data_IF_990209025395
#
_entry.id   IF_990209025395
#
_cell.length_a   1.000
_cell.length_b   1.000
_cell.length_c   1.000
_cell.angle_alpha   90.00
_cell.angle_beta   90.00
_cell.angle_gamma   90.00
#
_symmetry.space_group_name_H-M   'P 1'
#
loop_
_entity.id
_entity.type
_entity.pdbx_description
1 polymer ?
#
# COMPACT_ATOMS: atom_id res chain seq x y z
N UNK A 1 27.45 39.60 -43.35
CA UNK A 1 28.11 38.89 -42.35
C UNK A 1 27.82 36.83 -43.50
N UNK A 2 28.71 35.80 -43.49
CA UNK A 2 28.77 34.93 -44.88
C UNK A 2 27.66 34.34 -43.88
N UNK A 3 26.94 33.48 -44.27
CA UNK A 3 25.96 32.64 -43.92
C UNK A 3 26.41 31.04 -43.41
N UNK A 4 27.32 30.64 -43.89
CA UNK A 4 27.98 29.64 -43.39
C UNK A 4 28.30 29.82 -41.84
N UNK A 5 29.12 30.76 -41.55
CA UNK A 5 29.53 31.04 -40.61
C UNK A 5 28.74 30.63 -39.09
N UNK A 6 26.88 32.00 -39.51
CA UNK A 6 26.34 31.52 -38.80
C UNK A 6 25.82 29.93 -38.58
N UNK A 7 25.52 29.33 -39.60
CA UNK A 7 24.74 28.21 -39.53
C UNK A 7 26.21 27.59 -38.30
N UNK A 8 27.23 27.08 -38.77
CA UNK A 8 28.84 26.78 -37.72
C UNK A 8 28.43 27.26 -36.37
N UNK A 9 28.30 28.42 -36.30
CA UNK A 9 27.71 28.88 -34.99
C UNK A 9 26.38 28.64 -34.12
N UNK A 10 25.42 28.35 -35.05
CA UNK A 10 24.31 27.96 -34.38
C UNK A 10 24.08 26.73 -34.01
N UNK A 11 25.03 25.81 -34.68
CA UNK A 11 25.44 24.49 -34.53
C UNK A 11 25.92 24.02 -33.21
N UNK A 12 27.18 25.05 -32.91
CA UNK A 12 27.87 24.62 -32.05
C UNK A 12 27.44 25.30 -31.06
N UNK A 13 27.07 26.36 -30.78
CA UNK A 13 26.09 26.68 -30.06
C UNK A 13 24.99 25.87 -29.52
N UNK A 14 24.10 25.89 -29.63
CA UNK A 14 23.23 24.47 -30.04
C UNK A 14 23.57 23.42 -29.37
N UNK A 15 24.56 22.75 -29.85
CA UNK A 15 25.60 21.24 -29.11
C UNK A 15 25.88 21.84 -27.48
N UNK A 16 26.35 22.41 -27.46
CA UNK A 16 26.61 23.15 -25.86
C UNK A 16 25.84 23.16 -25.34
N UNK A 17 24.73 24.16 -25.24
CA UNK A 17 23.38 23.65 -24.44
C UNK A 17 22.66 22.81 -24.58
N UNK A 18 21.98 22.10 -25.21
CA UNK A 18 21.80 21.04 -25.36
C UNK A 18 22.71 20.04 -24.37
N UNK A 19 24.02 19.37 -24.65
CA UNK A 19 24.88 18.76 -23.95
C UNK A 19 24.71 19.35 -21.96
N UNK A 20 24.59 20.51 -22.17
CA UNK A 20 24.81 20.72 -20.30
C UNK A 20 23.71 20.57 -20.07
N UNK A 21 22.45 20.93 -20.66
CA UNK A 21 21.02 20.52 -20.55
C UNK A 21 20.38 18.49 -19.90
N UNK A 22 21.11 18.15 -20.65
CA UNK A 22 21.29 16.21 -20.78
C UNK A 22 22.61 16.00 -19.55
N UNK A 23 23.38 16.71 -19.54
CA UNK A 23 24.41 16.64 -18.27
C UNK A 23 23.62 16.96 -16.69
N UNK A 24 22.86 17.87 -16.97
CA UNK A 24 21.94 18.36 -15.43
C UNK A 24 20.69 16.90 -15.77
N UNK A 25 20.08 16.88 -16.00
CA UNK A 25 19.16 16.59 -16.62
C UNK A 25 19.41 15.01 -15.90
N UNK A 26 20.52 14.18 -16.17
CA UNK A 26 21.17 13.23 -15.92
C UNK A 26 21.70 13.08 -14.94
N UNK A 27 22.03 14.08 -14.23
CA UNK A 27 22.63 14.50 -12.96
C UNK A 27 21.81 14.01 -11.71
N UNK A 28 20.15 14.92 -12.04
CA UNK A 28 19.33 15.02 -11.62
C UNK A 28 18.44 13.76 -11.51
N UNK A 29 18.52 13.14 -12.53
CA UNK A 29 18.13 11.42 -12.75
C UNK A 29 18.63 10.50 -11.47
N UNK A 30 20.27 10.67 -11.98
CA UNK A 30 21.15 10.06 -10.65
C UNK A 30 20.61 10.45 -9.32
N UNK A 31 20.60 11.93 -9.29
CA UNK A 31 19.79 12.33 -7.69
C UNK A 31 18.79 11.87 -6.89
N UNK A 32 18.15 12.25 -8.64
CA UNK A 32 16.31 11.22 -8.13
C UNK A 32 16.65 9.86 -7.87
N UNK A 33 17.59 9.01 -8.60
CA UNK A 33 17.64 7.49 -8.22
C UNK A 33 17.34 7.44 -6.73
N UNK A 34 18.98 8.55 -7.16
CA UNK A 34 19.46 7.67 -5.29
C UNK A 34 18.71 8.65 -4.31
N UNK A 35 17.37 9.66 -4.51
CA UNK A 35 16.69 10.28 -3.79
C UNK A 35 15.67 10.35 -4.18
N UNK A 36 14.59 9.13 -4.94
CA UNK A 36 13.31 9.07 -5.70
C UNK A 36 13.17 7.53 -5.58
N UNK A 37 12.32 7.32 -4.64
CA UNK A 37 11.52 7.79 -3.31
C UNK A 37 11.32 6.92 -2.54
N UNK A 38 12.06 7.12 -1.77
CA UNK A 38 11.78 6.45 -0.21
C UNK A 38 11.03 6.58 0.82
N UNK A 39 10.17 8.35 0.35
CA UNK A 39 8.85 8.62 0.60
C UNK A 39 8.17 9.25 0.41
N UNK A 40 7.71 8.69 -1.06
CA UNK A 40 6.86 8.84 -1.47
C UNK A 40 5.85 8.05 -2.46
N UNK A 41 6.38 6.80 -2.99
CA UNK A 41 5.54 5.88 -3.26
C UNK A 41 5.89 4.87 -2.56
N UNK A 42 4.41 5.26 -1.46
CA UNK A 42 3.74 4.24 -0.67
C UNK A 42 4.43 3.68 0.24
N UNK A 43 5.35 3.62 0.86
CA UNK A 43 6.61 3.11 1.18
C UNK A 43 5.73 2.32 2.47
N UNK A 44 4.80 1.55 2.41
CA UNK A 44 4.15 1.52 3.15
C UNK A 44 4.70 -0.31 3.71
N UNK A 45 5.19 0.18 5.20
CA UNK A 45 5.44 -0.56 6.29
C UNK A 45 6.07 -2.07 6.13
N UNK A 46 7.10 -1.87 5.10
CA UNK A 46 7.91 -3.19 4.82
C UNK A 46 7.48 -3.95 4.07
N UNK A 47 6.80 -4.16 3.20
CA UNK A 47 6.24 -4.84 2.03
C UNK A 47 7.66 -5.01 1.12
N UNK A 48 8.70 -4.06 1.10
CA UNK A 48 10.06 -4.32 0.20
C UNK A 48 11.30 -5.53 0.78
N UNK A 49 10.61 -5.53 2.06
CA UNK A 49 11.85 -6.67 2.95
C UNK A 49 10.68 -7.87 2.71
N UNK A 50 9.45 -7.88 2.32
CA UNK A 50 8.99 -8.84 2.23
C UNK A 50 9.61 -9.76 0.70
N UNK A 51 11.09 -10.42 0.48
CA UNK A 51 11.50 -10.93 -0.34
C UNK A 51 11.73 -12.12 -0.27
N UNK A 52 10.91 -13.03 0.89
CA UNK A 52 10.78 -14.74 1.19
C UNK A 52 9.90 -15.38 0.27
N UNK A 53 10.33 -16.61 -0.05
CA UNK A 53 9.39 -17.34 -0.62
C UNK A 53 8.17 -17.84 0.20
N UNK A 54 8.47 -17.34 1.52
CA UNK A 54 6.64 -17.36 2.26
C UNK A 54 5.69 -16.99 1.51
N UNK A 55 4.60 -17.54 2.42
CA UNK A 55 3.52 -17.53 1.45
C UNK A 55 2.82 -16.02 1.87
N UNK A 56 3.01 -16.01 3.55
CA UNK A 56 2.87 -14.61 4.11
C UNK A 56 3.84 -13.57 3.03
N UNK A 57 4.64 -13.71 2.32
CA UNK A 57 5.57 -12.56 1.92
C UNK A 57 4.62 -12.28 0.41
N UNK A 58 4.25 -13.34 0.08
CA UNK A 58 3.45 -13.10 -1.15
C UNK A 58 2.35 -12.69 -0.98
N UNK A 59 1.41 -13.02 0.23
CA UNK A 59 0.55 -12.15 0.25
C UNK A 59 0.62 -10.86 0.82
N UNK A 60 1.91 -10.35 1.32
CA UNK A 60 2.12 -8.82 1.65
C UNK A 60 2.64 -8.20 0.02
N UNK A 61 3.02 -8.96 -0.81
CA UNK A 61 3.51 -8.49 -2.01
C UNK A 61 2.31 -8.16 -2.98
N UNK A 62 1.47 -9.09 -2.72
CA UNK A 62 0.32 -9.11 -3.78
C UNK A 62 -1.06 -8.14 -2.98
N UNK A 63 -1.56 -8.25 -1.81
CA UNK A 63 -2.04 -7.41 -1.60
C UNK A 63 -1.59 -5.45 -0.97
N UNK A 64 -0.07 -5.76 -1.55
CA UNK A 64 0.50 -4.15 -0.67
C UNK A 64 0.11 -3.95 0.52
N UNK A 65 0.41 -4.66 1.66
CA UNK A 65 0.11 -4.71 2.97
C UNK A 65 0.69 -5.61 3.84
N UNK A 66 1.42 -5.24 5.11
CA UNK A 66 1.91 -5.94 5.90
C UNK A 66 0.95 -6.42 7.00
N UNK A 67 1.37 -7.49 7.46
CA UNK A 67 0.49 -8.34 8.63
C UNK A 67 0.71 -7.07 9.93
N UNK A 68 1.28 -6.55 9.62
CA UNK A 68 2.11 -5.80 11.06
C UNK A 68 0.58 -4.22 10.73
N UNK A 69 0.80 -3.79 9.78
CA UNK A 69 -0.12 -2.77 9.15
C UNK A 69 -1.21 -2.96 9.02
N UNK A 70 -1.75 -4.35 8.89
CA UNK A 70 -3.15 -4.40 8.90
C UNK A 70 -3.90 -4.75 10.40
N UNK A 71 -2.91 -5.25 11.66
CA UNK A 71 -3.17 -5.24 12.96
C UNK A 71 -3.17 -3.75 13.51
N UNK A 72 -1.89 -3.09 12.94
CA UNK A 72 -2.20 -1.42 13.87
C UNK A 72 -3.36 -0.47 13.21
N UNK A 73 -3.98 -0.68 11.55
CA UNK A 73 -5.31 -0.33 11.15
C UNK A 73 -6.35 -0.55 11.79
N UNK A 74 -6.02 -1.93 12.12
CA UNK A 74 -7.60 -2.38 13.18
C UNK A 74 -7.37 -1.90 14.64
N UNK A 75 -6.11 -1.78 15.05
CA UNK A 75 -5.09 -1.43 16.67
C UNK A 75 -5.60 -2.94 17.39
N UNK A 76 -5.21 -4.15 17.01
CA UNK A 76 -5.48 -5.36 17.71
C UNK A 76 -4.09 -5.55 17.60
N UNK A 77 -3.51 -6.94 18.23
CA UNK A 77 -2.81 -7.40 18.14
C UNK A 77 -2.29 -8.75 17.59
N UNK A 78 -1.57 -9.17 17.20
CA UNK A 78 -0.94 -10.42 16.91
C UNK A 78 -1.35 -11.98 17.52
N UNK A 79 -1.91 -12.16 17.27
CA UNK A 79 -2.83 -13.47 17.70
C UNK A 79 -3.92 -13.17 18.60
N UNK A 80 -4.34 -12.13 18.31
CA UNK A 80 -5.65 -12.02 18.56
C UNK A 80 -6.95 -12.51 18.27
N UNK A 81 -8.01 -13.24 19.16
CA UNK A 81 -8.70 -13.98 18.75
C UNK A 81 -9.72 -12.81 17.33
N UNK A 82 -10.07 -14.27 16.34
CA UNK A 82 -10.88 -13.16 15.81
C UNK A 82 -11.65 -12.69 15.80
N UNK A 83 -12.74 -13.30 16.97
CA UNK A 83 -13.70 -12.49 17.33
C UNK A 83 -13.44 -10.92 17.78
N UNK A 84 -12.50 -10.71 18.23
CA UNK A 84 -12.04 -8.90 18.65
C UNK A 84 -11.90 -8.75 17.20
N UNK A 85 -11.36 -9.23 16.52
CA UNK A 85 -10.59 -8.58 15.24
C UNK A 85 -12.13 -8.18 14.22
N UNK A 86 -13.16 -9.00 14.01
CA UNK A 86 -14.08 -8.35 13.86
C UNK A 86 -15.36 -7.29 14.28
N UNK A 87 -14.96 -7.19 15.90
CA UNK A 87 -15.61 -5.93 16.42
C UNK A 87 -14.72 -5.07 15.96
N UNK A 88 -13.53 -4.70 15.76
CA UNK A 88 -12.65 -3.53 15.77
C UNK A 88 -13.11 -3.54 14.28
N UNK A 89 -13.29 -4.41 13.19
CA UNK A 89 -13.12 -4.22 11.70
C UNK A 89 -14.93 -4.02 11.75
N UNK A 90 -15.63 -4.23 12.40
CA UNK A 90 -17.41 -3.66 12.19
C UNK A 90 -17.19 -2.04 12.87
N UNK A 91 -16.22 -1.89 13.61
CA UNK A 91 -16.76 -0.71 14.69
C UNK A 91 -15.58 0.62 13.56
N UNK A 92 -15.09 0.35 13.12
CA UNK A 92 -14.01 1.55 12.32
C UNK A 92 -14.82 1.44 10.86
N UNK A 93 -15.36 0.20 10.56
CA UNK A 93 -16.12 0.62 9.20
C UNK A 93 -17.18 1.16 9.56
N UNK A 94 -18.00 1.08 10.15
CA UNK A 94 -18.93 1.56 10.61
C UNK A 94 -18.47 3.54 10.77
N UNK A 95 -17.96 3.56 11.82
CA UNK A 95 -17.41 5.26 12.04
C UNK A 95 -16.81 5.56 10.78
N UNK A 96 -16.46 5.14 9.59
CA UNK A 96 -16.05 5.46 8.49
C UNK A 96 -16.82 5.64 7.37
N UNK A 97 -17.67 5.20 7.44
CA UNK A 97 -18.88 4.71 6.63
C UNK A 97 -19.69 6.16 6.34
N UNK A 98 -20.03 6.79 4.53
CA UNK A 98 -20.71 7.50 4.73
C UNK A 98 -21.57 8.25 5.61
N UNK A 99 -21.73 9.16 5.91
CA UNK A 99 -22.07 9.56 6.66
C UNK A 99 -23.99 9.93 6.19
N UNK A 100 -24.87 9.62 6.60
CA UNK A 100 -26.06 9.69 6.43
C UNK A 100 -25.95 11.35 6.00
N UNK A 101 -26.74 11.95 4.55
CA UNK A 101 -27.00 13.55 4.86
C UNK A 101 -27.54 14.12 6.10
N UNK A 102 -26.42 14.49 6.46
CA UNK A 102 -26.80 15.51 7.71
C UNK A 102 -27.78 16.78 7.60
N UNK A 103 -29.27 16.74 8.31
CA UNK A 103 -29.71 17.77 8.26
C UNK A 103 -28.97 19.14 7.61
N UNK A 104 -29.37 20.24 6.85
CA UNK A 104 -28.89 21.16 6.32
C UNK A 104 -28.45 22.36 7.66
N UNK A 105 -27.28 22.79 7.39
CA UNK A 105 -26.82 23.28 8.81
C UNK A 105 -27.37 24.36 9.47
N UNK A 106 -28.01 24.19 10.50
CA UNK A 106 -28.99 24.97 11.82
C UNK A 106 -28.35 26.89 10.98
N UNK A 107 -27.17 27.26 10.61
CA UNK A 107 -27.29 28.54 9.92
C UNK A 107 -28.04 28.56 8.62
N UNK A 108 -29.09 29.23 8.90
CA UNK A 108 -30.04 29.72 7.79
C UNK A 108 -29.45 29.64 6.24
N UNK A 109 -30.33 29.91 5.25
CA UNK A 109 -30.02 29.45 3.78
C UNK A 109 -29.18 30.90 3.46
N UNK A 110 -27.51 30.32 3.30
CA UNK A 110 -26.60 30.79 2.67
C UNK A 110 -27.56 31.11 1.11
N UNK A 111 -27.94 31.78 0.91
CA UNK A 111 -28.39 32.04 -0.76
C UNK A 111 -27.16 31.59 -1.82
N UNK A 112 -27.54 30.77 -2.63
CA UNK A 112 -26.46 30.20 -3.56
C UNK A 112 -25.45 29.72 -3.41
N UNK A 113 -25.59 28.60 -2.73
CA UNK A 113 -24.10 27.56 -1.98
C UNK A 113 -25.45 26.35 -1.98
N UNK A 114 -24.78 25.10 -2.78
CA UNK A 114 -25.18 23.89 -2.18
C UNK A 114 -24.61 22.95 -1.05
N UNK A 115 -25.25 22.30 -0.25
CA UNK A 115 -24.95 21.33 1.15
C UNK A 115 -23.62 21.19 0.54
N UNK A 116 -22.78 21.04 1.89
CA UNK A 116 -21.17 20.25 1.34
C UNK A 116 -21.93 18.84 1.50
N UNK A 117 -20.79 17.90 0.30
CA UNK A 117 -21.34 16.62 -0.09
C UNK A 117 -20.96 16.10 1.77
N UNK A 118 -21.67 14.73 1.90
CA UNK A 118 -21.30 14.33 3.47
C UNK A 118 -19.73 13.78 3.12
N UNK A 119 -19.00 13.91 3.60
CA UNK A 119 -17.64 14.21 4.69
C UNK A 119 -17.92 12.60 4.74
N UNK A 120 -17.22 11.46 3.82
CA UNK A 120 -16.38 10.32 4.38
C UNK A 120 -15.11 10.36 3.70
N UNK A 121 -14.11 9.41 4.41
CA UNK A 121 -12.90 8.96 3.47
C UNK A 121 -13.24 7.01 3.01
N UNK A 122 -13.85 7.35 1.32
CA UNK A 122 -13.46 5.88 0.63
C UNK A 122 -12.14 5.60 1.17
N UNK A 123 -11.32 5.78 0.51
CA UNK A 123 -9.71 5.74 1.05
C UNK A 123 -9.39 4.81 2.41
N UNK A 124 -9.80 5.27 3.64
CA UNK A 124 -10.14 4.83 4.85
C UNK A 124 -10.88 3.61 5.21
N UNK A 125 -12.13 3.34 4.24
CA UNK A 125 -13.16 2.43 4.43
C UNK A 125 -12.58 0.98 3.82
N UNK A 126 -12.02 1.55 2.63
CA UNK A 126 -11.28 0.83 1.90
C UNK A 126 -9.97 -0.17 2.45
N UNK A 127 -9.15 1.25 3.32
CA UNK A 127 -7.91 0.54 4.24
C UNK A 127 -8.75 -0.29 5.35
N UNK A 128 -9.81 -0.12 6.14
CA UNK A 128 -9.97 -1.17 7.31
C UNK A 128 -10.74 -2.12 6.60
N UNK A 129 -11.29 -2.82 4.80
CA UNK A 129 -11.92 -3.60 4.60
C UNK A 129 -10.56 -4.48 3.90
N UNK A 130 -9.23 -3.88 3.58
CA UNK A 130 -8.30 -4.56 2.85
C UNK A 130 -7.71 -5.12 4.61
N UNK A 131 -7.34 -4.30 5.69
CA UNK A 131 -6.65 -4.80 6.91
C UNK A 131 -6.84 -6.36 7.60
N UNK A 132 -8.56 -6.40 7.30
CA UNK A 132 -9.59 -7.25 7.67
C UNK A 132 -9.07 -8.54 6.81
N UNK A 133 -9.49 -8.34 5.60
CA UNK A 133 -8.80 -9.44 4.12
C UNK A 133 -7.46 -10.16 4.75
N UNK A 134 -6.77 -9.48 4.78
CA UNK A 134 -5.03 -9.28 5.20
C UNK A 134 -5.14 -10.48 6.38
N UNK A 135 -6.02 -10.02 7.24
CA UNK A 135 -5.45 -11.05 8.92
C UNK A 135 -6.02 -11.98 8.74
N UNK A 136 -7.32 -12.41 7.91
CA UNK A 136 -8.34 -13.44 7.61
C UNK A 136 -7.29 -14.45 6.55
N UNK A 137 -6.45 -13.53 5.93
CA UNK A 137 -5.85 -14.64 4.45
C UNK A 137 -4.76 -15.55 5.69
N UNK A 138 -4.29 -14.67 6.47
CA UNK A 138 -2.56 -14.63 7.04
C UNK A 138 -3.23 -16.32 7.90
N UNK A 139 -4.50 -15.73 8.69
CA UNK A 139 -5.22 -17.13 9.65
C UNK A 139 -5.62 -18.34 8.77
N UNK A 140 -6.23 -18.16 7.64
CA UNK A 140 -6.04 -19.34 6.38
C UNK A 140 -5.16 -20.28 6.56
N UNK A 141 -4.03 -19.47 5.78
CA UNK A 141 -2.53 -20.45 5.74
C UNK A 141 -1.95 -21.30 7.05
N UNK A 142 -2.28 -20.54 8.30
CA UNK A 142 -1.78 -20.90 9.65
C UNK A 142 -2.84 -22.36 9.99
N UNK A 143 -3.89 -22.08 9.44
CA UNK A 143 -4.48 -23.34 9.33
C UNK A 143 -4.67 -24.48 8.67
N UNK A 144 -4.27 -24.10 7.35
CA UNK A 144 -3.87 -25.04 6.08
C UNK A 144 -2.70 -25.67 6.12
N UNK A 145 -1.62 -25.17 6.79
CA UNK A 145 -0.11 -25.63 7.31
C UNK A 145 -0.72 -26.80 8.64
N UNK A 146 -1.42 -26.33 9.83
CA UNK A 146 -1.43 -27.33 11.04
C UNK A 146 -2.44 -28.27 10.09
N UNK A 147 -3.29 -28.77 9.43
CA UNK A 147 -3.92 -29.16 8.87
C UNK A 147 -2.74 -30.34 8.14
N UNK A 148 -1.99 -29.58 7.20
CA UNK A 148 -0.83 -30.55 6.64
C UNK A 148 0.24 -31.18 7.23
N UNK A 149 0.21 -30.44 8.46
CA UNK A 149 1.20 -31.04 9.38
C UNK A 149 0.64 -32.25 10.23
N UNK A 150 -0.38 -32.50 10.72
CA UNK A 150 -1.32 -33.36 11.63
C UNK A 150 -1.57 -34.96 10.55
N UNK A 151 -1.65 -34.23 9.14
CA UNK A 151 -1.97 -35.61 8.08
C UNK A 151 -0.39 -36.33 8.36
N UNK A 152 0.79 -35.66 7.75
CA UNK A 152 1.82 -36.34 7.81
C UNK A 152 2.12 -37.33 8.74
N UNK A 153 1.82 -36.50 9.99
CA UNK A 153 2.34 -37.83 11.59
C UNK A 153 1.72 -39.13 11.32
N UNK A 154 0.33 -38.55 10.97
CA UNK A 154 -0.60 -40.20 10.75
C UNK A 154 -0.08 -41.30 10.21
N UNK A 155 0.49 -40.86 9.43
CA UNK A 155 1.36 -41.60 8.16
C UNK A 155 3.17 -42.78 8.55
N UNK A 156 3.07 -42.64 9.94
CA UNK A 156 4.45 -43.33 9.98
C UNK A 156 3.84 -44.85 10.64
N UNK A 157 4.09 -45.77 9.92
CA UNK A 157 4.29 -47.44 10.24
C UNK A 157 4.94 -48.09 11.03
N UNK A 158 4.54 -48.33 12.21
CA UNK A 158 5.20 -48.76 13.38
C UNK A 158 6.12 -49.87 12.33
N UNK A 159 7.66 -49.39 12.86
CA UNK A 159 8.70 -50.47 12.54
C UNK A 159 8.57 -51.44 13.87
N UNK A 160 7.46 -52.82 14.09
CA UNK A 160 7.43 -53.48 14.96
C UNK A 160 8.96 -54.71 14.54
N UNK A 161 10.34 -54.75 15.01
CA UNK A 161 11.26 -55.22 15.10
C UNK A 161 10.68 -56.81 15.99
N UNK A 162 11.31 -57.86 15.54
CA UNK A 162 11.76 -59.07 15.91
C UNK A 162 11.37 -59.60 17.11
#
# INVERSE_FOLDING_TARGET
>A
MSAPKIIVQIILTGAQIFGRALAAAGRQAIQNAKHSPEAMSSDVGGIRNATSGSMTDKLTREQRMTLDEAHLILNTKRGEAMENIIKHYEHLFKANAPRPASDPPASGPRVGRPPPPPAHSHYLQSKVVRAHERIEAEMRIAQEDTTAKSGAESSSPGQGSS
#
